data_IF_955503430975
#
_entry.id   IF_955503430975
#
_cell.length_a   1.000
_cell.length_b   1.000
_cell.length_c   1.000
_cell.angle_alpha   90.00
_cell.angle_beta   90.00
_cell.angle_gamma   90.00
#
_symmetry.space_group_name_H-M   'P 1'
#
loop_
_entity.id
_entity.type
_entity.pdbx_description
1 polymer ?
#
# COMPACT_ATOMS: atom_id res chain seq x y z
N UNK A 1 12.79 -12.56 -16.35
CA UNK A 1 13.46 -10.39 -15.95
C UNK A 1 12.52 -9.64 -16.09
N UNK A 2 12.46 -8.40 -15.34
CA UNK A 2 11.10 -7.68 -15.02
C UNK A 2 10.94 -7.25 -16.42
N UNK A 3 9.69 -6.36 -16.65
CA UNK A 3 8.96 -5.60 -17.33
C UNK A 3 10.22 -4.50 -17.40
N UNK A 4 10.19 -3.86 -18.54
CA UNK A 4 11.04 -2.58 -18.85
C UNK A 4 10.67 -1.41 -18.27
N UNK A 5 9.65 -1.03 -17.71
CA UNK A 5 8.95 -0.06 -16.75
C UNK A 5 9.12 -0.41 -15.10
N UNK A 6 9.25 -1.84 -14.72
CA UNK A 6 9.53 -2.23 -13.52
C UNK A 6 10.60 -1.53 -13.13
N UNK A 7 10.42 -0.63 -11.84
CA UNK A 7 11.62 0.29 -11.29
C UNK A 7 11.56 -0.34 -9.59
N UNK A 8 10.89 -1.74 -9.14
CA UNK A 8 11.19 -2.12 -8.11
C UNK A 8 12.43 -3.35 -7.52
N UNK A 9 12.58 -3.83 -6.70
CA UNK A 9 13.35 -4.88 -6.50
C UNK A 9 13.23 -6.23 -7.42
N UNK A 10 13.92 -6.68 -7.58
CA UNK A 10 14.23 -8.30 -8.85
C UNK A 10 15.31 -8.89 -8.66
N UNK A 11 15.44 -9.70 -9.02
CA UNK A 11 16.50 -11.01 -8.58
C UNK A 11 17.73 -10.33 -9.30
N UNK A 12 17.37 -9.79 -10.23
CA UNK A 12 18.86 -9.18 -10.87
C UNK A 12 18.58 -7.39 -11.36
N UNK A 13 17.95 -7.05 -10.42
CA UNK A 13 17.91 -5.56 -10.22
C UNK A 13 17.66 -5.08 -8.72
N UNK A 14 18.70 -4.22 -8.19
CA UNK A 14 18.86 -3.76 -6.92
C UNK A 14 17.83 -2.32 -6.66
N UNK A 15 17.29 -2.36 -5.69
CA UNK A 15 16.35 -1.20 -5.12
C UNK A 15 16.69 -0.03 -3.89
N UNK A 16 16.35 0.99 -3.72
CA UNK A 16 16.79 1.79 -2.88
C UNK A 16 15.75 1.92 -1.78
N UNK A 17 16.05 1.82 -0.23
CA UNK A 17 15.16 2.11 0.82
C UNK A 17 15.33 3.57 0.84
N UNK A 18 14.08 4.26 0.72
CA UNK A 18 13.86 5.65 0.44
C UNK A 18 14.20 5.87 2.58
N UNK A 19 14.66 7.10 2.20
CA UNK A 19 15.32 7.20 3.72
C UNK A 19 16.08 6.75 4.47
N UNK A 20 16.88 5.36 4.00
CA UNK A 20 17.29 4.69 4.64
C UNK A 20 18.90 4.83 4.70
N UNK A 21 18.98 5.53 3.23
CA UNK A 21 20.61 5.86 2.63
C UNK A 21 20.95 3.68 1.83
N UNK A 22 20.46 3.07 2.00
CA UNK A 22 20.56 1.82 1.23
C UNK A 22 19.95 1.43 0.35
N UNK A 23 20.91 0.77 -0.12
CA UNK A 23 20.80 -0.10 -1.68
C UNK A 23 20.64 -1.52 -1.30
N UNK A 24 19.23 -1.99 -1.46
CA UNK A 24 19.17 -3.65 -1.44
C UNK A 24 19.15 -4.51 -2.58
N UNK A 25 19.70 -5.70 -2.97
CA UNK A 25 19.98 -6.68 -3.86
C UNK A 25 19.12 -8.58 -3.38
N UNK A 26 18.53 -8.82 -3.74
CA UNK A 26 17.49 -10.12 -3.33
C UNK A 26 19.21 -11.07 -3.51
N UNK A 27 19.15 -11.85 -2.83
CA UNK A 27 20.28 -13.03 -2.90
C UNK A 27 19.15 -14.54 -2.53
N UNK A 28 18.73 -14.54 -2.09
CA UNK A 28 17.59 -15.61 -1.74
C UNK A 28 16.19 -15.11 -1.74
N UNK A 29 15.49 -16.30 -2.38
CA UNK A 29 13.34 -16.06 -1.83
C UNK A 29 13.20 -17.57 -1.54
N UNK A 30 13.32 -17.43 -0.11
CA UNK A 30 12.45 -18.25 0.69
C UNK A 30 10.66 -18.95 0.28
N UNK A 31 10.37 -19.75 -0.34
CA UNK A 31 9.29 -19.94 -0.88
C UNK A 31 8.71 -20.89 0.22
N UNK A 32 7.20 -21.12 0.38
CA UNK A 32 6.78 -21.74 0.75
C UNK A 32 6.18 -23.53 -0.13
N UNK A 33 5.21 -24.30 0.85
CA UNK A 33 5.24 -25.30 0.04
C UNK A 33 4.11 -25.68 -1.52
N UNK A 34 3.39 -24.59 -1.82
CA UNK A 34 2.87 -24.28 -2.58
C UNK A 34 3.63 -23.44 -3.58
N UNK A 35 4.87 -22.88 -3.38
CA UNK A 35 5.81 -22.15 -4.12
C UNK A 35 5.79 -20.86 -4.24
N UNK A 36 4.71 -20.04 -3.13
CA UNK A 36 4.43 -18.66 -2.86
C UNK A 36 5.46 -17.65 -2.27
N UNK A 37 6.47 -16.80 -2.50
CA UNK A 37 7.35 -16.10 -1.78
C UNK A 37 6.96 -15.59 0.00
N UNK A 38 7.55 -16.16 0.50
CA UNK A 38 7.50 -15.89 2.18
C UNK A 38 8.83 -15.29 2.70
N UNK A 39 9.68 -14.77 2.47
CA UNK A 39 10.98 -14.15 2.94
C UNK A 39 11.95 -13.93 1.53
N UNK A 40 12.57 -12.72 1.55
CA UNK A 40 13.39 -12.24 0.88
C UNK A 40 14.84 -12.41 1.97
N UNK A 41 15.73 -12.96 1.26
CA UNK A 41 17.11 -13.02 1.92
C UNK A 41 17.81 -11.75 0.73
N UNK A 42 18.31 -10.65 1.56
CA UNK A 42 18.81 -9.65 0.54
C UNK A 42 20.31 -9.06 1.06
N UNK A 43 20.66 -8.54 0.88
CA UNK A 43 22.23 -7.63 0.86
C UNK A 43 22.06 -6.46 0.92
N UNK A 44 22.46 -5.45 2.33
CA UNK A 44 22.21 -4.46 2.05
C UNK A 44 23.59 -3.11 1.71
N UNK A 45 23.70 -2.25 0.93
CA UNK A 45 25.24 -1.78 0.79
C UNK A 45 24.72 -0.12 1.05
N UNK A 46 25.18 0.56 1.61
CA UNK A 46 25.21 1.85 1.49
C UNK A 46 25.18 2.88 0.16
N UNK A 47 23.99 3.68 -0.38
CA UNK A 47 24.02 4.23 -1.63
C UNK A 47 25.14 5.27 -1.73
N UNK A 48 25.94 5.34 -0.77
CA UNK A 48 27.22 6.03 -1.17
C UNK A 48 28.80 5.28 -1.55
N UNK A 49 28.48 4.04 -1.56
CA UNK A 49 29.74 3.08 -1.72
C UNK A 49 30.15 3.29 -2.62
N UNK A 50 31.70 2.97 -3.14
CA UNK A 50 32.03 2.97 -4.41
C UNK A 50 31.62 1.83 -4.88
N UNK A 51 31.20 1.65 -6.25
CA UNK A 51 31.16 0.42 -6.75
C UNK A 51 29.15 -0.22 -6.89
N UNK A 52 29.00 0.55 -6.14
CA UNK A 52 27.38 0.42 -6.28
C UNK A 52 26.61 0.33 -7.02
N UNK A 53 25.73 -0.64 -7.97
CA UNK A 53 24.70 -0.42 -9.18
C UNK A 53 23.40 0.72 -8.56
N UNK A 54 23.69 2.20 -9.10
CA UNK A 54 22.52 2.99 -9.10
C UNK A 54 21.18 2.22 -9.39
N UNK A 55 19.80 2.34 -8.13
CA UNK A 55 18.95 1.44 -8.02
C UNK A 55 17.72 2.36 -9.00
N UNK A 56 17.10 1.59 -9.47
CA UNK A 56 16.40 2.33 -10.40
C UNK A 56 15.13 3.19 -9.95
N UNK A 57 14.77 2.81 -8.44
CA UNK A 57 13.80 3.39 -7.66
C UNK A 57 13.86 3.47 -6.12
N UNK A 58 13.65 3.80 -5.77
CA UNK A 58 13.23 3.42 -4.21
C UNK A 58 11.82 3.48 -3.53
N UNK A 59 11.91 2.66 -2.63
CA UNK A 59 10.82 1.80 -1.84
C UNK A 59 10.45 2.21 -0.80
N UNK A 60 9.40 2.02 -0.29
CA UNK A 60 8.97 2.72 1.11
C UNK A 60 9.10 1.26 1.89
N UNK A 61 9.45 1.10 3.20
CA UNK A 61 9.87 0.02 4.21
C UNK A 61 9.45 0.59 5.92
N UNK A 62 9.01 -0.51 6.35
CA UNK A 62 9.03 -0.13 7.71
C UNK A 62 9.63 -0.97 8.16
N UNK A 63 10.50 -0.71 9.77
CA UNK A 63 11.63 -1.52 10.64
C UNK A 63 10.51 -1.66 11.60
N UNK A 64 10.66 -2.72 12.58
CA UNK A 64 10.01 -3.42 13.89
C UNK A 64 8.36 -2.86 13.68
N UNK A 65 7.74 -3.15 12.31
CA UNK A 65 6.01 -2.38 11.97
C UNK A 65 5.28 -2.74 13.02
N UNK A 66 4.59 -1.78 13.55
CA UNK A 66 3.36 -2.11 14.30
C UNK A 66 2.17 -2.53 13.24
N UNK A 67 1.49 -3.42 13.37
CA UNK A 67 0.19 -3.84 12.70
C UNK A 67 -0.83 -2.94 12.70
N UNK A 68 -1.46 -2.76 11.69
CA UNK A 68 -2.61 -2.29 11.57
C UNK A 68 -3.95 -2.44 10.70
N UNK A 69 -4.97 -2.13 11.11
CA UNK A 69 -6.24 -2.25 9.85
C UNK A 69 -6.28 -1.24 8.85
N UNK A 70 -6.20 -1.68 7.59
CA UNK A 70 -6.55 -0.53 6.85
C UNK A 70 -7.68 -0.64 5.84
N UNK A 71 -8.52 0.42 6.05
CA UNK A 71 -10.11 0.37 5.34
C UNK A 71 -9.67 1.12 3.64
N UNK A 72 -9.65 0.22 2.89
CA UNK A 72 -9.70 1.40 1.45
C UNK A 72 -11.19 1.04 0.92
N UNK A 73 -11.57 2.43 0.88
CA UNK A 73 -12.86 2.76 0.23
C UNK A 73 -12.55 3.07 -1.31
N UNK A 74 -13.92 2.45 -1.93
CA UNK A 74 -14.16 2.50 -3.67
C UNK A 74 -15.72 3.23 -3.60
N UNK A 75 -16.20 3.54 -4.48
CA UNK A 75 -17.24 3.95 -5.16
C UNK A 75 -18.25 3.40 -4.46
N UNK A 76 -19.60 3.75 -3.57
CA UNK A 76 -20.52 3.23 -3.04
C UNK A 76 -21.40 2.47 -3.80
N UNK A 77 -21.45 3.08 -5.07
CA UNK A 77 -22.46 2.57 -6.24
C UNK A 77 -21.57 2.73 -7.64
N UNK A 78 -22.14 1.49 -8.30
CA UNK A 78 -21.45 1.44 -9.72
C UNK A 78 -21.70 2.22 -10.71
N UNK A 79 -22.82 2.99 -10.98
CA UNK A 79 -23.02 3.86 -11.53
C UNK A 79 -22.70 5.51 -11.47
N UNK A 80 -22.97 6.25 -12.55
CA UNK A 80 -22.54 7.99 -12.03
C UNK A 80 -24.13 8.34 -11.43
N UNK A 81 -25.45 7.96 -11.59
CA UNK A 81 -26.60 8.44 -11.16
C UNK A 81 -27.69 7.24 -10.96
N UNK A 82 -26.91 6.62 -9.54
CA UNK A 82 -27.76 5.55 -9.29
C UNK A 82 -29.39 5.60 -8.73
N UNK A 83 -30.15 6.76 -8.69
CA UNK A 83 -31.41 7.06 -8.62
C UNK A 83 -31.94 6.80 -9.83
N UNK A 84 -31.53 7.36 -10.71
CA UNK A 84 -32.23 7.50 -12.48
C UNK A 84 -32.55 5.91 -12.72
N UNK A 85 -34.12 5.81 -12.96
CA UNK A 85 -34.44 4.57 -13.13
C UNK A 85 -34.10 3.68 -14.62
N UNK A 86 -33.48 5.06 -15.55
CA UNK A 86 -33.03 4.05 -16.67
C UNK A 86 -31.77 3.55 -16.40
N UNK A 87 -30.68 4.43 -15.81
CA UNK A 87 -29.27 3.72 -15.53
C UNK A 87 -29.70 2.51 -14.78
N UNK A 88 -30.45 2.69 -13.48
CA UNK A 88 -30.27 1.53 -12.48
C UNK A 88 -31.78 1.13 -12.23
N UNK A 89 -32.39 0.55 -13.31
CA UNK A 89 -34.16 0.26 -13.16
C UNK A 89 -34.12 -0.73 -12.03
N UNK A 90 -33.28 -1.17 -10.84
CA UNK A 90 -33.90 -2.20 -10.43
C UNK A 90 -33.92 -1.27 -8.76
N UNK A 91 -33.72 -0.04 -9.02
CA UNK A 91 -33.24 1.63 -7.96
C UNK A 91 -32.11 1.28 -7.48
N UNK A 92 -31.74 2.09 -6.68
CA UNK A 92 -30.12 2.16 -6.35
C UNK A 92 -29.60 1.36 -5.54
N UNK A 93 -30.37 0.70 -4.50
CA UNK A 93 -29.59 -0.51 -3.60
C UNK A 93 -29.67 -1.76 -4.56
N UNK A 94 -30.10 -2.07 -5.72
CA UNK A 94 -29.53 -3.23 -6.92
C UNK A 94 -28.45 -2.35 -7.28
N UNK A 95 -27.54 -1.18 -7.13
CA UNK A 95 -26.67 -0.68 -7.87
C UNK A 95 -25.03 -0.39 -6.51
N UNK A 96 -25.38 -1.19 -5.40
CA UNK A 96 -24.12 -1.57 -4.59
C UNK A 96 -23.60 -2.06 -4.77
N UNK A 97 -21.88 -1.26 -5.31
CA UNK A 97 -20.60 -2.18 -5.30
C UNK A 97 -20.17 -3.18 -4.07
N UNK A 98 -20.25 -3.99 -4.34
CA UNK A 98 -19.73 -4.72 -3.35
C UNK A 98 -18.39 -5.09 -3.22
N UNK A 99 -17.80 -4.32 -3.56
CA UNK A 99 -16.07 -3.97 -3.67
C UNK A 99 -15.85 -2.42 -2.93
N UNK A 100 -17.08 -2.10 -2.83
CA UNK A 100 -16.83 -0.46 -2.03
C UNK A 100 -16.01 -0.21 -0.83
N UNK A 101 -15.85 -1.55 -0.21
CA UNK A 101 -14.75 -1.59 1.20
C UNK A 101 -13.62 -2.58 1.24
N UNK A 102 -12.68 -2.64 1.11
CA UNK A 102 -11.59 -3.58 1.32
C UNK A 102 -10.85 -3.38 2.05
N UNK A 103 -11.05 -4.39 3.34
CA UNK A 103 -9.92 -4.53 4.78
C UNK A 103 -9.25 -5.30 4.68
N UNK A 104 -8.01 -4.76 5.31
CA UNK A 104 -6.59 -5.47 5.33
C UNK A 104 -5.81 -5.32 6.56
N UNK A 105 -6.30 -6.78 7.15
CA UNK A 105 -6.35 -6.78 8.79
C UNK A 105 -4.52 -6.77 9.24
N UNK A 106 -3.62 -6.86 7.92
CA UNK A 106 -2.37 -7.35 8.15
C UNK A 106 -1.26 -6.40 7.51
N UNK A 107 -1.80 -4.95 7.69
CA UNK A 107 -0.93 -4.34 7.44
C UNK A 107 0.27 -4.08 8.48
N UNK A 108 1.44 -3.34 8.04
CA UNK A 108 2.35 -2.68 8.47
C UNK A 108 3.00 -1.62 8.49
N UNK A 109 3.17 -0.61 9.73
CA UNK A 109 3.27 0.80 9.44
C UNK A 109 4.69 1.33 10.45
N UNK A 110 5.20 2.10 10.12
CA UNK A 110 6.12 2.67 10.83
C UNK A 110 5.39 3.23 12.56
N UNK A 111 7.14 3.47 13.33
CA UNK A 111 6.44 4.12 14.59
C UNK A 111 6.02 5.37 14.35
N UNK A 112 6.17 6.18 13.43
CA UNK A 112 5.29 7.28 13.54
C UNK A 112 3.59 7.41 13.56
N UNK A 113 3.21 6.06 13.69
CA UNK A 113 1.73 5.99 13.93
C UNK A 113 1.63 6.18 15.41
N UNK A 114 2.37 5.69 16.51
CA UNK A 114 2.48 5.73 17.62
C UNK A 114 1.45 6.92 18.47
N UNK A 115 0.61 7.07 18.84
CA UNK A 115 -0.06 7.98 20.22
C UNK A 115 -1.06 8.91 18.88
N UNK A 116 -1.20 8.12 17.86
CA UNK A 116 -2.05 8.76 16.62
C UNK A 116 -3.55 8.84 17.36
N UNK A 117 -4.36 10.17 17.16
CA UNK A 117 -5.67 10.42 17.78
C UNK A 117 -6.59 9.96 16.76
N UNK A 118 -7.93 9.63 16.98
CA UNK A 118 -9.07 9.75 15.78
C UNK A 118 -8.88 11.12 14.84
N UNK A 119 -8.59 10.68 13.51
CA UNK A 119 -8.95 12.08 12.87
C UNK A 119 -7.67 12.69 12.32
N UNK A 120 -6.39 12.24 12.94
CA UNK A 120 -5.53 12.43 12.51
C UNK A 120 -4.80 11.84 11.21
N UNK A 121 -4.41 12.67 9.87
CA UNK A 121 -3.73 12.63 8.94
C UNK A 121 -2.38 12.46 8.38
N UNK A 122 -2.26 11.26 7.61
CA UNK A 122 -0.70 10.97 7.13
C UNK A 122 -1.18 10.69 5.75
N UNK A 123 0.45 11.12 4.60
CA UNK A 123 0.59 10.34 3.79
C UNK A 123 1.22 8.85 3.96
N UNK A 124 0.51 7.57 3.76
CA UNK A 124 1.41 6.72 3.89
C UNK A 124 2.18 6.96 1.84
N UNK A 125 3.00 6.81 2.42
CA UNK A 125 4.38 6.82 1.10
C UNK A 125 4.26 5.75 -0.45
N UNK A 126 3.86 6.87 -1.34
CA UNK A 126 3.73 6.13 -2.17
C UNK A 126 2.19 4.94 -2.61
N UNK A 127 1.65 4.99 -1.28
CA UNK A 127 0.44 4.15 -0.75
C UNK A 127 -1.00 5.17 -1.26
N UNK A 128 -1.07 6.28 -0.52
CA UNK A 128 -2.52 7.16 -0.49
C UNK A 128 -2.43 7.82 0.88
N UNK A 129 -3.32 8.93 1.09
CA UNK A 129 -3.62 9.37 2.12
C UNK A 129 -4.54 8.84 3.07
N UNK A 130 -3.95 8.91 4.27
CA UNK A 130 -4.95 7.91 5.10
C UNK A 130 -5.65 9.34 6.36
N UNK A 131 -6.49 8.73 7.19
CA UNK A 131 -7.06 9.27 8.63
C UNK A 131 -7.17 8.01 9.67
N UNK A 132 -6.92 8.64 10.71
CA UNK A 132 -7.13 7.41 11.55
C UNK A 132 -8.53 7.54 12.18
N UNK A 133 -9.60 6.30 11.60
CA UNK A 133 -10.39 5.96 12.60
C UNK A 133 -10.72 5.83 13.80
N UNK A 134 -12.17 6.22 14.26
CA UNK A 134 -12.59 6.57 15.59
C UNK A 134 -12.59 5.03 16.18
N UNK A 135 -12.62 4.32 15.60
CA UNK A 135 -13.08 2.57 16.16
C UNK A 135 -11.20 1.92 16.25
N UNK A 136 -10.08 3.14 16.00
CA UNK A 136 -8.77 2.89 16.92
C UNK A 136 -8.85 2.83 18.32
N UNK A 137 -7.92 2.04 18.73
CA UNK A 137 -7.38 1.32 20.23
C UNK A 137 -6.35 1.94 20.33
N UNK A 138 -5.98 1.99 21.91
CA UNK A 138 -4.39 1.94 22.37
C UNK A 138 -3.51 0.37 21.52
N UNK A 139 -4.19 -0.49 21.30
CA UNK A 139 -3.57 -1.87 20.94
C UNK A 139 -4.00 -2.33 18.93
N UNK A 140 -5.12 -1.51 18.15
CA UNK A 140 -5.28 -1.44 16.87
C UNK A 140 -5.44 -0.47 16.34
N UNK A 141 -4.80 -0.12 15.58
CA UNK A 141 -4.49 1.31 14.75
C UNK A 141 -5.29 1.58 13.18
N UNK A 142 -6.37 1.65 13.13
CA UNK A 142 -7.22 1.27 12.40
C UNK A 142 -7.22 3.03 10.86
N UNK A 143 -7.12 2.61 9.96
CA UNK A 143 -6.83 4.15 9.07
C UNK A 143 -7.84 3.64 7.56
N UNK A 144 -8.33 4.88 7.59
CA UNK A 144 -9.51 4.75 6.46
C UNK A 144 -8.62 5.96 5.75
N UNK A 145 -8.66 5.03 3.98
CA UNK A 145 -7.80 5.79 2.95
C UNK A 145 -8.17 6.98 2.53
N UNK A 146 -8.44 8.21 2.66
CA UNK A 146 -8.78 9.28 2.13
C UNK A 146 -8.91 9.69 1.10
N UNK A 147 -7.94 9.33 0.39
CA UNK A 147 -7.71 9.52 -1.51
C UNK A 147 -6.08 8.85 -1.75
N UNK A 148 -6.77 8.21 -2.71
CA UNK A 148 -4.78 7.91 -3.89
C UNK A 148 -4.28 8.66 -3.71
N UNK A 149 -3.04 8.57 -4.35
CA UNK A 149 -2.09 9.78 -4.85
C UNK A 149 -2.27 9.99 -6.04
N UNK A 150 -2.83 9.47 -6.61
CA UNK A 150 -3.28 9.51 -8.21
C UNK A 150 -4.40 9.13 -8.67
N UNK A 151 -5.57 9.95 -9.20
CA UNK A 151 -6.81 9.85 -9.66
C UNK A 151 -6.64 8.86 -10.42
N UNK A 152 -7.66 7.44 -10.30
CA UNK A 152 -8.01 6.53 -10.75
C UNK A 152 -8.86 6.82 -12.07
N UNK A 153 -8.21 6.87 -13.57
CA UNK A 153 -8.62 6.75 -14.92
C UNK A 153 -9.75 6.78 -14.99
N UNK A 154 -10.57 5.79 -14.40
CA UNK A 154 -11.94 5.38 -14.30
C UNK A 154 -12.73 5.84 -13.66
N UNK A 155 -12.38 6.88 -13.27
CA UNK A 155 -13.12 7.93 -12.07
C UNK A 155 -13.46 9.08 -13.39
N UNK A 156 -13.26 9.29 -14.23
CA UNK A 156 -13.74 10.33 -15.65
C UNK A 156 -14.48 9.32 -16.91
#
# INVERSE_FOLDING_TARGET
>A
KPAKDYKRLASNQPCGLRYANYVITVQDIIRDSNNEPIELKVTCQKATDQGITKPKGFIHWVSHPNKCEIRLYDRLFIHANPDDPKEVPGGFLSDINTNSLTINNNALADDGIKNSKPFDKFQFERVGFFSVDPDSTNDNYVFNRTVSLKEDKRAT
#
